data_IF_812293473149
#
_entry.id   IF_812293473149
#
_cell.length_a   1.000
_cell.length_b   1.000
_cell.length_c   1.000
_cell.angle_alpha   90.00
_cell.angle_beta   90.00
_cell.angle_gamma   90.00
#
_symmetry.space_group_name_H-M   'P 1'
#
loop_
_entity.id
_entity.type
_entity.pdbx_description
1 polymer ?
#
# COMPACT_ATOMS: atom_id res chain seq x y z
N UNK A 1 -3.67 -16.38 -29.24
CA UNK A 1 -4.66 -16.80 -30.14
C UNK A 1 -5.72 -15.59 -28.97
N UNK A 2 -6.04 -14.53 -29.54
CA UNK A 2 -6.84 -13.22 -29.21
C UNK A 2 -8.82 -13.28 -29.86
N UNK A 3 -8.92 -14.29 -28.92
CA UNK A 3 -10.64 -14.25 -28.86
C UNK A 3 -10.98 -12.44 -29.27
N UNK A 4 -10.96 -12.28 -30.10
CA UNK A 4 -11.38 -10.58 -30.51
C UNK A 4 -12.64 -10.55 -30.55
N UNK A 5 -13.44 -9.99 -29.42
CA UNK A 5 -15.24 -10.15 -29.47
C UNK A 5 -15.51 -9.31 -30.84
N UNK A 6 -16.48 -9.97 -31.61
CA UNK A 6 -16.20 -10.24 -33.07
C UNK A 6 -18.07 -9.20 -32.43
N UNK A 7 -18.14 -8.18 -33.62
CA UNK A 7 -19.43 -6.98 -33.35
C UNK A 7 -20.53 -8.11 -32.83
N UNK A 8 -20.77 -8.73 -33.78
CA UNK A 8 -21.80 -9.78 -33.68
C UNK A 8 -21.87 -10.20 -32.05
N UNK A 9 -21.57 -10.30 -31.11
CA UNK A 9 -21.58 -10.88 -30.09
C UNK A 9 -21.60 -9.87 -29.10
N UNK A 10 -20.88 -8.78 -29.60
CA UNK A 10 -20.95 -7.53 -28.78
C UNK A 10 -22.59 -7.17 -28.49
N UNK A 11 -23.48 -6.88 -30.21
CA UNK A 11 -24.42 -6.60 -30.69
C UNK A 11 -25.82 -7.83 -29.63
N UNK A 12 -24.99 -8.93 -29.46
CA UNK A 12 -25.97 -9.68 -29.28
C UNK A 12 -26.10 -9.18 -27.30
N UNK A 13 -24.94 -9.36 -26.39
CA UNK A 13 -24.57 -9.16 -25.15
C UNK A 13 -25.68 -7.26 -25.05
N UNK A 14 -25.22 -6.64 -25.81
CA UNK A 14 -26.06 -5.54 -25.78
C UNK A 14 -27.36 -5.58 -25.76
N UNK A 15 -28.09 -6.35 -26.05
CA UNK A 15 -29.62 -6.58 -26.05
C UNK A 15 -30.21 -7.03 -24.67
N UNK A 16 -29.24 -7.08 -23.74
CA UNK A 16 -29.62 -7.02 -22.17
C UNK A 16 -29.27 -5.76 -22.05
N UNK A 17 -29.82 -5.59 -20.85
CA UNK A 17 -30.06 -3.98 -19.82
C UNK A 17 -29.10 -3.27 -19.40
N UNK A 18 -27.78 -4.32 -18.81
CA UNK A 18 -26.27 -3.55 -18.72
C UNK A 18 -25.58 -4.83 -18.87
N UNK A 19 -25.15 -5.49 -19.65
CA UNK A 19 -23.88 -6.45 -20.65
C UNK A 19 -22.84 -6.25 -19.28
N UNK A 20 -22.36 -6.93 -18.50
CA UNK A 20 -20.81 -7.13 -18.07
C UNK A 20 -19.68 -7.38 -19.21
N UNK A 21 -19.22 -6.62 -19.74
CA UNK A 21 -17.74 -6.97 -20.63
C UNK A 21 -16.32 -6.92 -19.57
N UNK A 22 -15.69 -7.75 -20.05
CA UNK A 22 -14.70 -7.70 -19.29
C UNK A 22 -13.35 -8.42 -20.19
N UNK A 23 -12.35 -7.52 -20.72
CA UNK A 23 -11.86 -7.78 -21.60
C UNK A 23 -10.32 -8.44 -20.67
N UNK A 24 -10.07 -9.51 -20.67
CA UNK A 24 -8.88 -9.64 -19.95
C UNK A 24 -7.59 -10.04 -20.35
N UNK A 25 -7.44 -10.17 -21.85
CA UNK A 25 -6.50 -10.40 -22.51
C UNK A 25 -5.60 -9.24 -22.15
N UNK A 26 -3.84 -9.91 -22.20
CA UNK A 26 -3.05 -9.06 -21.71
C UNK A 26 -2.05 -8.61 -22.97
N UNK A 27 -2.63 -8.68 -24.11
CA UNK A 27 -1.72 -8.50 -25.71
C UNK A 27 -2.69 -7.45 -26.50
N UNK A 28 -2.92 -6.13 -25.60
CA UNK A 28 -2.73 -5.33 -26.57
C UNK A 28 -1.28 -4.72 -26.76
N UNK A 29 -0.73 -5.32 -27.66
CA UNK A 29 0.83 -5.11 -27.97
C UNK A 29 1.32 -3.59 -27.45
N UNK A 30 2.01 -4.06 -26.04
CA UNK A 30 2.12 -3.05 -24.91
C UNK A 30 2.96 -2.17 -25.92
N UNK A 31 3.29 -0.85 -26.27
CA UNK A 31 4.32 0.41 -26.68
C UNK A 31 4.75 0.60 -25.04
N UNK A 32 5.34 -0.02 -24.10
CA UNK A 32 5.57 -0.13 -23.20
C UNK A 32 7.26 -0.19 -22.77
N UNK A 33 7.68 -0.38 -23.73
CA UNK A 33 9.58 -0.76 -23.98
C UNK A 33 9.85 -0.38 -25.14
N UNK A 34 9.92 0.70 -24.71
CA UNK A 34 11.03 1.57 -25.85
C UNK A 34 11.19 2.94 -24.76
N UNK A 35 12.19 2.52 -23.46
CA UNK A 35 12.19 3.57 -22.50
C UNK A 35 13.52 4.06 -22.95
N UNK A 36 14.68 3.69 -23.99
CA UNK A 36 15.67 4.07 -24.39
C UNK A 36 15.69 5.22 -25.48
N UNK A 37 14.45 5.50 -25.82
CA UNK A 37 14.22 6.79 -26.79
C UNK A 37 12.86 7.64 -26.89
N UNK A 38 12.46 7.33 -25.91
CA UNK A 38 11.22 8.75 -25.10
C UNK A 38 12.13 9.77 -24.17
N UNK A 39 11.96 10.79 -24.04
CA UNK A 39 12.43 11.68 -23.64
C UNK A 39 11.33 12.15 -21.94
N UNK A 40 11.82 12.51 -21.10
CA UNK A 40 11.11 12.47 -20.16
C UNK A 40 10.21 13.50 -19.93
N UNK A 41 9.99 14.45 -21.23
CA UNK A 41 8.94 15.29 -21.84
C UNK A 41 7.82 14.30 -22.05
N UNK A 42 8.12 13.54 -22.61
CA UNK A 42 7.24 12.53 -23.52
C UNK A 42 6.20 11.77 -23.36
N UNK A 43 7.62 11.09 -21.95
CA UNK A 43 6.75 10.02 -21.23
C UNK A 43 6.01 10.79 -19.97
N UNK A 44 6.08 11.86 -19.59
CA UNK A 44 5.00 12.81 -18.90
C UNK A 44 3.81 13.51 -19.52
N UNK A 45 3.97 14.02 -21.05
CA UNK A 45 2.77 13.89 -21.90
C UNK A 45 1.68 12.34 -21.72
N UNK A 46 2.58 11.47 -22.55
CA UNK A 46 1.86 10.25 -22.30
C UNK A 46 1.35 9.52 -21.04
N UNK A 47 2.18 9.64 -20.18
CA UNK A 47 1.92 9.96 -18.57
C UNK A 47 0.44 10.10 -18.09
N UNK A 48 0.47 11.42 -18.57
CA UNK A 48 -0.59 12.64 -18.20
C UNK A 48 -2.01 12.34 -19.13
N UNK A 49 -1.64 11.58 -20.75
CA UNK A 49 -2.69 11.13 -21.49
C UNK A 49 -3.34 9.88 -20.82
N UNK A 50 -2.75 8.78 -20.64
CA UNK A 50 -3.24 8.04 -19.97
C UNK A 50 -3.83 7.93 -18.64
N UNK A 51 -3.17 8.67 -17.47
CA UNK A 51 -4.07 8.92 -16.42
C UNK A 51 -4.96 9.67 -16.34
N UNK A 52 -5.20 10.49 -17.04
CA UNK A 52 -6.49 12.04 -17.55
C UNK A 52 -7.29 11.99 -18.20
N UNK A 53 -6.98 10.55 -18.98
CA UNK A 53 -8.23 9.78 -19.73
C UNK A 53 -9.54 9.40 -19.39
N UNK A 54 -10.35 10.39 -19.34
CA UNK A 54 -12.03 10.31 -18.73
C UNK A 54 -12.58 9.05 -18.96
N UNK A 55 -12.09 8.36 -19.79
CA UNK A 55 -12.47 7.17 -20.17
C UNK A 55 -11.70 5.89 -19.87
N UNK A 56 -11.17 5.54 -18.66
CA UNK A 56 -10.10 4.01 -17.94
C UNK A 56 -10.92 3.38 -17.67
N UNK A 57 -11.80 2.53 -18.35
CA UNK A 57 -11.91 1.32 -18.60
C UNK A 57 -11.44 1.18 -17.27
N UNK A 58 -12.12 0.44 -16.02
CA UNK A 58 -11.41 0.19 -14.57
C UNK A 58 -10.88 -0.86 -15.26
N UNK A 59 -9.09 -0.90 -15.09
CA UNK A 59 -8.62 -2.01 -15.26
C UNK A 59 -8.59 -2.75 -14.04
N UNK A 60 -8.73 -4.39 -14.43
CA UNK A 60 -9.07 -5.73 -13.32
C UNK A 60 -7.42 -5.70 -13.30
N UNK A 61 -6.52 -4.83 -12.46
CA UNK A 61 -5.50 -5.34 -12.17
C UNK A 61 -5.46 -5.45 -10.27
N UNK A 62 -4.39 -6.87 -10.35
CA UNK A 62 -4.18 -7.12 -9.70
C UNK A 62 -3.20 -6.27 -8.13
N UNK A 63 -3.13 -5.36 -8.84
CA UNK A 63 -2.74 -3.71 -8.12
C UNK A 63 -3.13 -3.78 -7.04
N UNK A 64 -4.47 -3.95 -6.70
CA UNK A 64 -5.31 -3.94 -6.10
C UNK A 64 -5.68 -4.62 -4.47
N UNK A 65 -5.21 -6.12 -4.77
CA UNK A 65 -5.54 -7.36 -4.04
C UNK A 65 -4.00 -6.97 -3.23
N UNK A 66 -2.63 -7.85 -4.29
CA UNK A 66 -1.35 -8.36 -3.71
C UNK A 66 -0.93 -7.28 -3.05
N UNK A 67 -0.80 -6.09 -2.94
CA UNK A 67 -0.41 -5.40 -2.05
C UNK A 67 -1.53 -5.26 -0.71
N UNK A 68 -1.99 -5.10 -0.66
CA UNK A 68 -2.98 -5.44 0.23
C UNK A 68 -3.41 -6.66 1.41
N UNK A 69 -3.20 -7.80 0.26
CA UNK A 69 -2.71 -9.32 1.38
C UNK A 69 -1.65 -9.20 1.35
N UNK A 70 -0.19 -8.34 1.12
CA UNK A 70 1.07 -8.67 1.73
C UNK A 70 1.18 -7.73 2.63
N UNK A 71 0.53 -6.91 2.61
CA UNK A 71 0.57 -5.65 3.56
C UNK A 71 0.40 -5.80 5.03
N UNK A 72 -0.91 -6.84 4.73
CA UNK A 72 -2.00 -7.21 5.80
C UNK A 72 -0.77 -8.90 6.74
N UNK A 73 -0.58 -9.72 6.02
CA UNK A 73 0.20 -10.80 6.51
C UNK A 73 1.30 -10.40 6.80
N UNK A 74 2.41 -9.24 6.55
CA UNK A 74 3.73 -9.42 6.63
C UNK A 74 3.22 -8.70 8.31
N UNK A 75 2.40 -7.30 8.45
CA UNK A 75 1.95 -6.42 9.08
C UNK A 75 1.47 -7.76 10.62
N UNK A 76 0.43 -8.36 10.05
CA UNK A 76 -0.25 -9.62 11.30
C UNK A 76 1.23 -10.67 11.71
N UNK A 77 2.27 -10.59 10.55
CA UNK A 77 2.87 -12.02 10.78
C UNK A 77 2.33 -13.52 10.88
N UNK A 78 0.84 -13.22 9.56
CA UNK A 78 0.39 -14.31 9.02
C UNK A 78 1.30 -15.58 9.03
N UNK A 79 0.91 -16.75 9.02
CA UNK A 79 2.04 -17.82 8.28
C UNK A 79 1.38 -18.75 7.23
N UNK A 80 -0.30 -18.28 7.08
CA UNK A 80 -0.34 -18.46 5.92
C UNK A 80 -1.82 -17.51 5.52
N UNK A 81 -1.94 -17.93 3.73
CA UNK A 81 -2.40 -17.04 3.02
C UNK A 81 -3.62 -18.06 2.68
N UNK A 82 -4.81 -17.64 3.09
CA UNK A 82 -5.97 -18.30 2.67
C UNK A 82 -7.09 -17.78 1.96
N UNK A 83 -7.96 -18.47 1.22
CA UNK A 83 -8.87 -18.25 -0.08
C UNK A 83 -9.77 -16.97 0.89
N UNK A 84 -10.05 -17.00 2.01
CA UNK A 84 -11.14 -15.99 2.38
C UNK A 84 -10.51 -14.82 2.75
N UNK A 85 -9.24 -14.84 2.72
CA UNK A 85 -8.43 -13.48 2.59
C UNK A 85 -8.95 -12.62 0.85
N UNK A 86 -8.57 -13.10 0.02
CA UNK A 86 -8.60 -12.60 -1.07
C UNK A 86 -9.92 -12.33 -1.86
N UNK A 87 -10.92 -13.58 -0.74
CA UNK A 87 -12.88 -12.74 -0.75
C UNK A 87 -12.78 -11.70 0.24
N UNK A 88 -12.53 -11.33 1.12
CA UNK A 88 -12.77 -10.17 2.07
C UNK A 88 -12.31 -8.98 1.31
N UNK A 89 -10.52 -9.18 0.95
CA UNK A 89 -10.34 -8.44 -0.08
C UNK A 89 -10.69 -8.26 -0.95
N UNK A 90 -11.63 -9.00 -1.93
CA UNK A 90 -12.70 -8.59 -3.36
C UNK A 90 -13.57 -7.91 -2.78
N UNK A 91 -14.30 -8.08 -2.11
CA UNK A 91 -15.19 -7.47 -1.25
C UNK A 91 -15.59 -6.58 -0.89
N UNK A 92 -14.18 -5.92 -0.04
CA UNK A 92 -13.84 -4.78 0.09
C UNK A 92 -13.28 -4.11 -0.42
N UNK A 93 -13.13 -4.12 -1.71
CA UNK A 93 -12.66 -3.54 -2.74
C UNK A 93 -13.91 -2.85 -3.23
N UNK A 94 -14.75 -4.05 -3.93
CA UNK A 94 -15.91 -3.50 -4.51
C UNK A 94 -16.97 -2.44 -3.64
N UNK A 95 -16.48 -2.33 -2.43
CA UNK A 95 -17.19 -1.53 -1.17
C UNK A 95 -16.42 -0.25 -1.54
N UNK A 96 -15.41 -0.22 -1.88
CA UNK A 96 -14.45 1.21 -2.07
C UNK A 96 -14.76 2.29 -3.53
N UNK A 97 -15.71 1.37 -4.48
CA UNK A 97 -15.94 2.03 -5.30
C UNK A 97 -17.14 3.31 -5.07
N UNK A 98 -17.27 4.31 -5.33
CA UNK A 98 -18.05 5.31 -5.53
C UNK A 98 -19.29 5.16 -5.97
N UNK A 99 -20.38 6.26 -5.81
CA UNK A 99 -21.42 5.66 -6.95
C UNK A 99 -20.94 6.79 -7.73
N UNK A 100 -20.27 8.02 -7.65
CA UNK A 100 -19.83 8.52 -8.59
C UNK A 100 -18.81 7.65 -9.44
N UNK A 101 -17.75 7.13 -9.13
CA UNK A 101 -17.29 6.32 -10.19
C UNK A 101 -18.13 5.14 -10.96
N UNK A 102 -19.26 4.64 -10.32
CA UNK A 102 -19.78 3.58 -10.89
C UNK A 102 -20.78 4.68 -11.43
N UNK A 103 -21.21 5.39 -11.76
CA UNK A 103 -22.18 6.64 -12.69
C UNK A 103 -21.22 6.89 -14.26
N UNK A 104 -19.86 7.11 -13.23
CA UNK A 104 -19.09 6.81 -14.51
C UNK A 104 -18.64 5.81 -15.27
N UNK A 105 -19.32 4.75 -14.81
CA UNK A 105 -19.06 3.15 -16.04
C UNK A 105 -18.14 2.71 -15.16
N UNK A 106 -17.38 3.01 -14.12
CA UNK A 106 -16.04 2.60 -13.73
C UNK A 106 -16.25 1.34 -12.42
N UNK A 107 -16.12 0.57 -12.38
CA UNK A 107 -16.27 -0.98 -11.44
C UNK A 107 -14.80 -0.92 -10.60
N UNK A 108 -13.97 -0.06 -10.62
CA UNK A 108 -12.67 -0.14 -9.66
C UNK A 108 -12.24 1.27 -9.60
N UNK A 109 -11.85 1.40 -8.27
CA UNK A 109 -11.20 2.98 -7.91
C UNK A 109 -10.42 3.46 -8.50
N UNK A 110 -10.21 4.73 -8.86
CA UNK A 110 -9.27 5.51 -9.43
C UNK A 110 -8.16 4.97 -8.83
N UNK A 111 -7.04 5.28 -9.78
CA UNK A 111 -5.29 4.44 -9.68
C UNK A 111 -5.14 5.83 -8.28
N UNK A 112 -5.03 6.86 -8.36
CA UNK A 112 -4.13 7.47 -7.36
C UNK A 112 -5.23 7.86 -6.08
N UNK A 113 -5.63 6.47 -6.11
CA UNK A 113 -6.46 6.09 -4.31
C UNK A 113 -6.21 4.96 -4.28
N UNK A 114 -5.10 4.05 -4.76
CA UNK A 114 -4.52 3.19 -4.78
C UNK A 114 -4.14 2.67 -3.42
N UNK A 115 -3.47 3.77 -3.17
CA UNK A 115 -2.51 3.15 -1.76
C UNK A 115 -3.63 3.23 -0.12
N UNK A 116 -4.67 4.50 -0.44
CA UNK A 116 -5.66 4.17 0.38
C UNK A 116 -6.62 2.91 0.52
N UNK A 117 -7.47 2.59 -0.71
CA UNK A 117 -7.48 1.49 -1.04
C UNK A 117 -6.62 -0.52 -0.18
N UNK A 118 -5.62 0.49 -0.55
CA UNK A 118 -4.52 -0.53 -0.19
C UNK A 118 -4.95 -1.18 1.15
N UNK A 119 -4.51 0.33 2.14
CA UNK A 119 -4.75 0.10 3.42
C UNK A 119 -5.94 0.04 4.00
N UNK A 120 -6.94 0.14 3.52
CA UNK A 120 -8.39 -0.24 4.07
C UNK A 120 -8.51 -1.66 3.77
N UNK A 121 -8.20 -2.04 2.59
CA UNK A 121 -8.20 -3.52 2.93
C UNK A 121 -7.66 -4.18 3.40
N UNK A 122 -6.06 -4.28 3.72
CA UNK A 122 -5.31 -5.05 4.63
C UNK A 122 -5.76 -4.65 5.68
N UNK A 123 -6.36 -3.45 6.23
CA UNK A 123 -7.12 -3.24 7.86
C UNK A 123 -8.29 -4.24 8.27
N UNK A 124 -8.91 -4.81 7.17
CA UNK A 124 -10.14 -5.24 7.08
C UNK A 124 -9.45 -7.00 7.24
N UNK A 125 -8.54 -7.09 6.38
CA UNK A 125 -7.73 -8.28 6.50
C UNK A 125 -6.70 -8.46 7.67
N UNK A 126 -6.30 -7.77 8.27
CA UNK A 126 -5.59 -7.50 9.78
C UNK A 126 -6.97 -8.08 10.48
N UNK A 127 -8.08 -7.45 11.11
CA UNK A 127 -8.91 -7.12 11.58
C UNK A 127 -9.71 -8.90 11.90
N UNK A 128 -9.41 -9.43 10.39
CA UNK A 128 -9.92 -10.91 10.34
C UNK A 128 -8.95 -12.35 10.69
N UNK A 129 -7.75 -11.72 10.64
CA UNK A 129 -6.39 -12.23 11.37
C UNK A 129 -6.29 -12.34 12.64
N UNK A 130 -6.58 -11.59 13.05
CA UNK A 130 -7.07 -11.42 14.62
C UNK A 130 -8.06 -12.14 14.90
N UNK A 131 -9.13 -11.80 14.72
CA UNK A 131 -10.47 -12.06 14.81
C UNK A 131 -10.35 -14.38 14.67
N UNK A 132 -9.31 -14.78 13.89
CA UNK A 132 -9.63 -15.89 13.29
C UNK A 132 -8.12 -16.56 14.10
N UNK A 133 -7.37 -15.61 15.09
CA UNK A 133 -6.26 -16.35 15.77
C UNK A 133 -5.14 -17.01 14.71
N UNK A 134 -5.28 -15.93 13.66
CA UNK A 134 -3.92 -16.61 12.74
C UNK A 134 -3.06 -15.42 12.34
N UNK A 135 -2.91 -14.30 13.46
CA UNK A 135 -2.54 -13.57 13.42
C UNK A 135 -1.24 -14.02 14.82
N UNK A 136 0.34 -13.45 14.11
CA UNK A 136 1.40 -14.25 15.38
C UNK A 136 1.83 -12.55 16.02
N UNK A 137 2.05 -11.69 15.09
CA UNK A 137 2.31 -10.05 15.70
C UNK A 137 1.29 -9.83 17.53
N UNK A 138 1.95 -9.59 18.49
CA UNK A 138 1.04 -9.34 19.71
C UNK A 138 2.02 -8.31 20.32
N UNK A 139 0.94 -7.42 20.87
CA UNK A 139 -0.22 -7.44 21.37
C UNK A 139 -1.23 -7.20 19.88
N UNK A 140 -2.54 -7.47 20.37
CA UNK A 140 -3.22 -7.09 19.13
C UNK A 140 -3.34 -5.53 19.18
N UNK A 141 -3.53 -4.79 18.11
CA UNK A 141 -3.48 -3.32 17.94
C UNK A 141 -4.82 -2.76 18.04
N UNK A 142 -5.29 -1.60 19.18
CA UNK A 142 -6.56 -0.91 19.27
C UNK A 142 -7.12 -0.56 17.67
N UNK A 143 -6.28 0.37 17.26
CA UNK A 143 -6.37 0.62 15.62
C UNK A 143 -5.74 0.07 14.59
N UNK A 144 -6.59 -0.99 14.01
CA UNK A 144 -5.80 -1.78 13.05
C UNK A 144 -5.48 -0.96 11.32
N UNK A 145 -5.91 0.09 11.28
CA UNK A 145 -5.62 0.98 10.14
C UNK A 145 -4.35 1.74 10.67
N UNK A 146 -4.35 2.11 11.67
CA UNK A 146 -2.81 3.22 11.87
C UNK A 146 -2.14 2.60 12.40
N UNK A 147 -1.94 1.18 12.62
CA UNK A 147 -1.16 0.08 12.73
C UNK A 147 -0.75 -0.40 11.05
N UNK A 148 -1.05 -0.46 10.22
CA UNK A 148 -1.14 -0.66 8.98
C UNK A 148 -0.68 0.35 8.51
N UNK A 149 -0.86 1.91 8.63
CA UNK A 149 -0.21 3.15 7.86
C UNK A 149 1.23 3.02 8.26
N UNK A 150 1.17 2.83 9.55
CA UNK A 150 2.63 3.05 10.30
C UNK A 150 3.64 2.00 9.83
N UNK A 151 3.40 0.66 9.25
CA UNK A 151 3.93 -0.34 8.34
C UNK A 151 4.52 0.31 7.07
N UNK A 152 3.77 1.36 6.55
CA UNK A 152 4.30 1.73 5.24
C UNK A 152 5.48 2.28 4.93
N UNK A 153 6.12 1.77 3.75
CA UNK A 153 7.10 2.69 3.18
C UNK A 153 7.06 3.87 3.04
N UNK A 154 8.05 5.52 4.21
CA UNK A 154 7.80 6.45 4.08
C UNK A 154 9.10 6.67 2.94
N UNK A 155 8.31 7.56 2.07
CA UNK A 155 9.15 8.20 0.44
C UNK A 155 10.27 8.73 1.13
N UNK A 156 9.69 10.33 2.20
CA UNK A 156 10.61 11.47 2.91
C UNK A 156 12.30 10.85 3.32
N UNK A 157 12.84 11.61 3.34
CA UNK A 157 14.34 11.52 3.12
C UNK A 157 14.30 10.87 5.03
N UNK A 158 15.32 10.12 5.80
CA UNK A 158 15.69 10.19 7.07
C UNK A 158 16.63 10.91 7.14
N UNK A 159 16.83 11.66 8.54
CA UNK A 159 17.80 12.15 8.96
C UNK A 159 18.55 11.86 9.26
N UNK A 160 20.09 11.96 8.64
CA UNK A 160 20.81 10.93 9.48
C UNK A 160 21.68 11.12 10.15
N UNK A 161 21.91 12.25 11.07
CA UNK A 161 22.55 12.51 12.04
C UNK A 161 22.12 12.75 13.07
N UNK A 162 23.07 12.11 14.46
CA UNK A 162 22.34 11.77 15.25
C UNK A 162 21.41 12.80 16.31
N UNK A 163 20.59 12.34 16.76
CA UNK A 163 19.90 12.73 17.52
C UNK A 163 20.38 13.33 18.81
N UNK A 164 19.98 14.58 19.08
CA UNK A 164 20.66 15.18 20.57
C UNK A 164 19.15 15.78 21.10
N UNK A 165 19.62 15.20 22.51
CA UNK A 165 18.71 15.53 23.15
C UNK A 165 19.56 16.19 24.62
N UNK A 166 19.12 17.36 25.12
CA UNK A 166 19.62 17.74 26.20
C UNK A 166 19.17 16.47 27.85
N UNK A 167 20.47 16.82 28.36
CA UNK A 167 20.03 16.26 29.85
C UNK A 167 19.93 16.77 30.79
N UNK A 168 18.95 16.65 31.88
CA UNK A 168 18.79 17.60 33.17
C UNK A 168 20.63 18.01 33.69
N UNK A 169 21.06 19.50 34.09
CA UNK A 169 22.38 19.20 34.45
C UNK A 169 22.66 19.52 35.61
N UNK A 170 21.72 19.10 36.70
CA UNK A 170 22.13 17.97 37.96
C UNK A 170 23.19 16.92 37.80
N UNK A 171 22.61 15.91 36.46
CA UNK A 171 23.06 14.86 35.96
C UNK A 171 24.10 14.54 35.17
N UNK A 172 24.61 15.74 34.60
CA UNK A 172 25.52 16.05 33.39
C UNK A 172 26.71 16.49 33.32
N UNK A 173 26.88 16.83 35.30
CA UNK A 173 28.20 17.32 35.78
C UNK A 173 29.19 16.16 35.87
N UNK A 174 30.36 15.92 35.39
CA UNK A 174 31.33 14.91 35.80
C UNK A 174 31.62 14.89 37.37
N UNK A 175 31.35 13.72 38.02
CA UNK A 175 31.68 13.56 39.36
C UNK A 175 33.29 13.98 39.93
N UNK A 176 33.50 15.24 40.58
CA UNK A 176 34.83 15.58 40.91
C UNK A 176 34.53 14.71 42.46
N UNK A 177 36.03 13.30 41.53
CA UNK A 177 37.06 13.06 43.14
C UNK A 177 37.63 14.15 43.62
N UNK A 178 37.00 14.36 44.83
CA UNK A 178 38.22 14.79 45.84
C UNK A 178 40.04 14.39 45.47
N UNK A 179 40.94 15.13 44.79
CA UNK A 179 41.88 14.72 45.39
C UNK A 179 42.69 14.44 46.25
N UNK A 180 43.20 12.95 46.74
CA UNK A 180 43.80 12.65 48.27
C UNK A 180 45.08 13.51 48.29
N UNK A 181 44.86 14.31 49.65
CA UNK A 181 45.67 15.33 50.43
C UNK A 181 46.94 14.88 50.09
N UNK A 182 48.36 15.19 49.50
CA UNK A 182 49.51 14.63 49.64
C UNK A 182 49.91 14.77 51.15
N UNK A 183 49.53 15.47 52.06
CA UNK A 183 49.96 15.47 53.24
C UNK A 183 49.38 14.11 53.87
N UNK A 184 49.20 12.87 53.84
CA UNK A 184 49.57 11.82 54.64
C UNK A 184 51.49 11.71 54.86
N UNK A 185 51.73 12.77 55.97
CA UNK A 185 53.47 12.18 56.65
C UNK A 185 52.65 11.12 57.28
N UNK A 186 53.81 10.23 56.86
CA UNK A 186 54.20 9.29 57.68
C UNK A 186 54.92 9.24 58.59
N UNK A 187 54.29 9.35 59.82
CA UNK A 187 54.65 9.54 60.99
C UNK A 187 55.55 7.98 61.15
N UNK A 188 57.25 8.13 61.30
CA UNK A 188 58.05 7.30 61.47
C UNK A 188 58.03 7.42 62.75
#
# INVERSE_FOLDING_TARGET
>A
MALLFRSTLIQTLTKTTRPMLMTMGSTTRRNMSSHNKETDEEFDHRWKAYFERSNIDGQGNNAYIFPAVALATVACAARHVEEDMFLIAAQKLGSLVSEEDLNDGRVYPPIPKIHDVTVKIAADLAKHLYATKKAWNYPEPDDKEEFIRMQLYDTSYEYFGPKIWQWPEQHSTARTVPSVDENISLQS
#
